data_IF_699960008807
#
_entry.id   IF_699960008807
#
_cell.length_a   1.000
_cell.length_b   1.000
_cell.length_c   1.000
_cell.angle_alpha   90.00
_cell.angle_beta   90.00
_cell.angle_gamma   90.00
#
_symmetry.space_group_name_H-M   'P 1'
#
loop_
_entity.id
_entity.type
_entity.pdbx_description
1 polymer ?
#
# COMPACT_ATOMS: atom_id res chain seq x y z
N UNK A 1 -20.90 -18.32 -66.22
CA UNK A 1 -19.95 -20.02 -66.88
C UNK A 1 -18.66 -20.44 -65.98
N UNK A 2 -18.15 -20.92 -64.71
CA UNK A 2 -18.56 -22.43 -64.60
C UNK A 2 -17.68 -22.95 -65.94
N UNK A 3 -17.08 -23.83 -65.59
CA UNK A 3 -15.75 -24.31 -64.51
C UNK A 3 -14.52 -24.88 -64.34
N UNK A 4 -13.77 -25.04 -63.77
CA UNK A 4 -13.97 -25.68 -62.26
C UNK A 4 -13.28 -26.78 -62.17
N UNK A 5 -12.50 -27.31 -60.98
CA UNK A 5 -12.09 -28.06 -60.43
C UNK A 5 -10.71 -28.18 -61.01
N UNK A 6 -8.93 -29.14 -60.36
CA UNK A 6 -9.14 -30.10 -59.71
C UNK A 6 -8.02 -30.46 -59.42
N UNK A 7 -7.63 -30.71 -58.15
CA UNK A 7 -6.68 -30.93 -57.19
C UNK A 7 -6.45 -30.20 -55.81
N UNK A 8 -6.80 -30.81 -54.68
CA UNK A 8 -6.28 -32.00 -53.79
C UNK A 8 -5.28 -32.47 -53.09
N UNK A 9 -5.29 -32.01 -51.66
CA UNK A 9 -5.05 -32.40 -50.84
C UNK A 9 -5.15 -31.73 -49.52
N UNK A 10 -6.54 -31.91 -48.77
CA UNK A 10 -6.85 -33.24 -47.58
C UNK A 10 -6.72 -32.87 -47.06
N UNK A 11 -6.71 -33.01 -45.13
CA UNK A 11 -6.58 -33.53 -43.78
C UNK A 11 -5.42 -33.14 -43.64
N UNK A 12 -4.99 -32.99 -42.26
CA UNK A 12 -6.43 -32.84 -41.09
C UNK A 12 -6.04 -32.24 -39.32
N UNK A 13 -7.26 -32.18 -39.25
CA UNK A 13 -7.39 -31.76 -37.44
C UNK A 13 -6.92 -32.73 -36.33
N UNK A 14 -6.65 -32.33 -35.46
CA UNK A 14 -6.67 -32.96 -33.90
C UNK A 14 -5.89 -32.54 -33.24
N UNK A 15 -5.27 -31.42 -31.94
CA UNK A 15 -5.86 -31.27 -31.21
C UNK A 15 -5.81 -32.54 -30.17
N UNK A 16 -4.70 -32.23 -29.29
CA UNK A 16 -4.04 -33.11 -28.21
C UNK A 16 -4.21 -31.92 -27.05
N UNK A 17 -4.85 -32.52 -26.30
CA UNK A 17 -5.09 -31.50 -25.00
C UNK A 17 -4.56 -32.39 -23.45
N UNK A 18 -3.56 -31.45 -22.85
CA UNK A 18 -2.91 -31.90 -21.62
C UNK A 18 -3.25 -30.56 -20.43
N UNK A 19 -3.76 -31.79 -20.07
CA UNK A 19 -4.17 -31.23 -18.70
C UNK A 19 -4.18 -32.08 -17.71
N UNK A 20 -3.16 -31.60 -16.26
CA UNK A 20 -3.71 -31.65 -15.04
C UNK A 20 -2.09 -31.14 -13.83
N UNK A 21 -3.37 -30.46 -12.83
CA UNK A 21 -2.33 -29.80 -11.71
C UNK A 21 -1.26 -29.33 -11.72
N UNK A 22 -0.86 -27.95 -11.15
CA UNK A 22 0.27 -27.78 -9.78
C UNK A 22 -0.38 -26.76 -9.30
N UNK A 23 -1.27 -26.92 -8.08
CA UNK A 23 -1.52 -25.59 -6.97
C UNK A 23 -0.26 -25.00 -6.52
N UNK A 24 -0.04 -24.13 -7.06
CA UNK A 24 0.36 -23.04 -5.87
C UNK A 24 0.08 -21.38 -5.83
N UNK A 25 0.05 -21.18 -4.80
CA UNK A 25 -0.67 -19.73 -4.34
C UNK A 25 0.83 -18.39 -5.01
N UNK A 26 0.29 -17.01 -4.46
CA UNK A 26 0.94 -16.07 -4.92
C UNK A 26 2.19 -15.56 -5.58
N UNK A 27 2.35 -14.90 -6.18
CA UNK A 27 2.05 -13.39 -6.27
C UNK A 27 2.02 -12.79 -6.85
N UNK A 28 0.96 -11.68 -6.38
CA UNK A 28 0.59 -10.26 -7.14
C UNK A 28 1.97 -9.54 -7.09
N UNK A 29 2.45 -9.08 -8.07
CA UNK A 29 3.50 -8.35 -8.06
C UNK A 29 3.13 -6.63 -8.50
N UNK A 30 2.80 -6.14 -7.02
CA UNK A 30 2.34 -4.95 -7.37
C UNK A 30 3.22 -4.05 -7.54
N UNK A 31 3.00 -3.49 -8.78
CA UNK A 31 4.63 -2.37 -9.02
C UNK A 31 4.26 -1.09 -8.29
N UNK A 32 6.04 -0.31 -8.10
CA UNK A 32 6.26 0.43 -7.02
C UNK A 32 5.41 1.28 -6.57
N UNK A 33 5.14 2.06 -6.13
CA UNK A 33 4.54 3.38 -5.88
C UNK A 33 5.35 4.52 -6.72
N UNK A 34 5.01 5.32 -7.41
CA UNK A 34 5.29 5.94 -8.08
C UNK A 34 5.23 7.36 -7.37
N UNK A 35 6.50 7.66 -6.91
CA UNK A 35 6.91 9.06 -5.68
C UNK A 35 7.01 9.96 -6.83
N UNK A 36 5.93 10.45 -7.04
CA UNK A 36 5.55 12.31 -8.11
C UNK A 36 6.58 13.21 -7.42
N UNK A 37 7.73 13.87 -7.28
CA UNK A 37 8.41 14.67 -6.89
C UNK A 37 8.20 16.43 -7.54
N UNK A 38 7.13 16.35 -7.24
CA UNK A 38 6.60 17.59 -7.29
C UNK A 38 5.60 18.24 -6.20
N UNK A 39 5.77 19.36 -5.67
CA UNK A 39 4.70 20.01 -4.97
C UNK A 39 3.63 19.39 -4.46
N UNK A 40 3.36 18.66 -4.21
CA UNK A 40 1.90 18.29 -4.43
C UNK A 40 1.42 17.86 -3.14
N UNK A 41 0.32 18.54 -2.92
CA UNK A 41 -0.66 19.14 -1.70
C UNK A 41 -0.78 17.62 -1.03
N UNK A 42 0.18 17.41 0.23
CA UNK A 42 0.50 16.24 1.31
C UNK A 42 -1.36 15.78 1.35
N UNK A 43 -1.46 14.56 1.40
CA UNK A 43 -2.54 13.94 1.37
C UNK A 43 -3.15 13.97 2.79
N UNK A 44 -2.26 13.80 3.51
CA UNK A 44 -2.26 13.54 5.19
C UNK A 44 -1.84 14.60 5.50
N UNK A 45 -2.13 15.23 6.77
CA UNK A 45 -1.35 15.92 7.60
C UNK A 45 -1.05 15.34 8.86
N UNK A 46 0.37 15.18 9.39
CA UNK A 46 0.81 14.70 10.36
C UNK A 46 1.66 15.71 11.20
N UNK A 47 1.31 15.78 12.48
CA UNK A 47 1.88 16.17 13.44
C UNK A 47 2.26 15.46 14.66
N UNK A 48 3.57 15.52 15.35
CA UNK A 48 4.17 15.06 15.88
C UNK A 48 4.33 15.55 17.22
N UNK A 49 4.66 14.98 18.40
CA UNK A 49 4.85 15.67 19.53
C UNK A 49 5.24 14.28 20.40
N UNK A 50 5.84 14.72 21.90
CA UNK A 50 6.08 13.83 22.74
C UNK A 50 5.55 12.44 22.95
N UNK A 51 4.06 12.41 22.83
CA UNK A 51 3.13 11.73 23.45
C UNK A 51 2.06 10.97 22.68
N UNK A 52 1.90 11.89 21.31
CA UNK A 52 0.86 11.94 20.27
C UNK A 52 1.05 12.11 19.03
N UNK A 53 0.40 11.40 18.28
CA UNK A 53 0.93 12.12 16.93
C UNK A 53 -0.77 12.21 16.65
N UNK A 54 -1.22 13.87 15.78
CA UNK A 54 -2.19 13.94 14.72
C UNK A 54 -2.13 13.95 14.08
N UNK A 55 -3.30 13.09 12.97
CA UNK A 55 -3.41 12.80 11.44
C UNK A 55 -4.80 13.63 10.79
N UNK A 56 -4.47 14.70 9.90
CA UNK A 56 -5.73 15.21 9.71
C UNK A 56 -5.84 14.48 7.92
N UNK A 57 -6.90 14.25 7.45
CA UNK A 57 -7.21 13.74 6.00
C UNK A 57 -7.63 14.66 4.98
N UNK A 58 -6.38 14.97 4.52
CA UNK A 58 -6.43 16.24 3.71
C UNK A 58 -6.95 15.68 1.72
N UNK A 59 -7.00 14.45 1.73
CA UNK A 59 -7.54 14.03 0.49
C UNK A 59 -9.26 14.44 0.52
N UNK A 60 -9.64 15.13 -0.68
CA UNK A 60 -11.07 15.31 -0.78
C UNK A 60 -12.03 13.98 -1.22
N UNK A 61 -11.93 13.05 -0.20
CA UNK A 61 -12.55 11.84 -0.46
C UNK A 61 -11.82 10.92 0.80
N UNK A 62 -12.84 10.19 1.28
CA UNK A 62 -12.27 9.02 2.51
C UNK A 62 -11.70 8.02 1.92
N UNK A 63 -10.54 8.10 3.45
CA UNK A 63 -9.19 6.75 3.07
C UNK A 63 -9.86 5.62 3.88
N UNK A 64 -9.32 4.74 3.09
CA UNK A 64 -9.16 3.12 4.21
C UNK A 64 -8.02 2.88 4.19
N UNK A 65 -7.66 1.59 5.15
CA UNK A 65 -6.52 1.05 5.39
C UNK A 65 -5.10 1.69 5.89
N UNK A 66 -5.07 3.13 6.76
CA UNK A 66 -4.32 4.07 6.91
C UNK A 66 -2.90 3.33 7.91
N UNK A 67 -2.03 2.71 7.43
CA UNK A 67 -1.03 2.30 8.14
C UNK A 67 0.18 3.31 8.34
N UNK A 68 0.86 3.47 8.96
CA UNK A 68 1.06 4.94 9.93
C UNK A 68 2.19 3.88 10.71
N UNK A 69 3.69 4.17 10.46
CA UNK A 69 4.86 3.39 10.28
C UNK A 69 6.15 4.34 10.96
N UNK A 70 6.25 4.24 12.22
CA UNK A 70 7.33 4.72 12.66
C UNK A 70 8.68 4.16 12.24
N UNK A 71 9.61 4.44 11.74
CA UNK A 71 10.77 3.92 11.65
C UNK A 71 12.25 4.69 11.75
N UNK A 72 12.85 4.08 13.02
CA UNK A 72 13.69 4.11 13.97
C UNK A 72 14.91 4.40 13.24
N UNK A 73 15.84 5.44 13.75
CA UNK A 73 17.63 5.30 13.14
C UNK A 73 17.86 4.06 13.49
N UNK A 74 19.11 3.69 12.52
CA UNK A 74 19.88 2.57 12.13
C UNK A 74 18.89 1.39 12.18
N UNK A 75 17.90 1.68 11.43
CA UNK A 75 17.20 0.03 11.03
C UNK A 75 16.74 -1.01 11.65
N UNK A 76 16.42 -0.47 12.86
CA UNK A 76 15.48 -1.26 13.68
C UNK A 76 14.19 -1.42 13.59
N UNK A 77 13.38 -2.47 14.26
CA UNK A 77 11.95 -2.71 13.70
C UNK A 77 11.02 -1.36 13.57
N UNK A 78 10.24 -1.47 12.42
CA UNK A 78 9.13 -0.51 12.37
C UNK A 78 7.95 -0.53 13.36
N UNK A 79 7.73 0.44 14.00
CA UNK A 79 6.36 0.50 14.96
C UNK A 79 4.97 1.23 14.42
N UNK A 80 4.37 0.04 14.58
CA UNK A 80 2.87 0.59 13.42
C UNK A 80 1.70 0.52 14.00
N UNK A 81 0.89 1.47 13.48
CA UNK A 81 -0.93 2.03 14.00
C UNK A 81 -1.47 1.40 12.64
N UNK A 82 -2.32 0.58 12.37
CA UNK A 82 -3.61 0.92 11.45
C UNK A 82 -4.59 1.76 11.64
N UNK A 83 -5.07 2.74 11.06
CA UNK A 83 -6.25 3.58 11.09
C UNK A 83 -7.62 3.44 9.55
N UNK A 84 -8.83 2.20 10.04
CA UNK A 84 -9.58 1.58 9.19
C UNK A 84 -9.79 2.33 8.31
N UNK A 85 -10.38 3.52 8.41
CA UNK A 85 -11.23 4.55 7.98
C UNK A 85 -10.83 6.23 8.53
N UNK A 86 -11.26 6.78 7.83
CA UNK A 86 -10.97 8.36 7.53
C UNK A 86 -11.90 9.37 6.63
N UNK A 87 -12.23 10.35 7.05
CA UNK A 87 -13.55 11.09 6.28
C UNK A 87 -12.39 12.20 5.51
N UNK A 88 -13.11 12.76 4.56
CA UNK A 88 -12.10 13.90 4.09
C UNK A 88 -12.38 15.26 5.32
N UNK A 89 -11.60 15.55 5.10
CA UNK A 89 -10.95 16.79 6.91
C UNK A 89 -11.29 16.49 8.13
N UNK A 90 -11.19 14.45 8.22
CA UNK A 90 -11.09 14.61 9.76
C UNK A 90 -9.76 14.47 10.65
N UNK A 91 -9.56 15.14 11.63
CA UNK A 91 -8.69 14.69 12.23
C UNK A 91 -8.96 13.98 13.59
N UNK A 92 -8.01 13.11 13.87
CA UNK A 92 -7.69 11.93 14.64
C UNK A 92 -6.11 12.17 15.33
N UNK A 93 -6.19 12.26 16.70
CA UNK A 93 -5.53 11.96 17.90
C UNK A 93 -4.94 10.69 17.92
N UNK A 94 -3.72 10.06 18.30
CA UNK A 94 -2.53 8.89 18.12
C UNK A 94 -2.19 8.59 19.37
N UNK A 95 -2.36 7.99 20.13
CA UNK A 95 -1.05 7.35 21.24
C UNK A 95 0.01 7.38 20.80
N UNK A 96 1.17 7.60 21.00
CA UNK A 96 2.58 7.04 20.15
C UNK A 96 2.35 5.52 21.13
N UNK A 97 1.61 4.87 22.07
CA UNK A 97 2.12 3.98 22.81
C UNK A 97 1.08 2.49 22.02
N UNK A 98 0.08 3.56 20.85
CA UNK A 98 -0.36 2.81 20.33
C UNK A 98 0.19 2.05 19.30
N UNK A 99 1.04 2.07 19.04
CA UNK A 99 2.42 1.86 17.90
C UNK A 99 2.54 0.27 18.01
N UNK A 100 2.91 -0.74 17.68
CA UNK A 100 3.52 -2.08 17.84
C UNK A 100 4.43 -2.07 16.99
N UNK A 101 5.48 -2.39 17.71
CA UNK A 101 6.37 -3.63 16.91
C UNK A 101 5.85 -5.05 16.15
N UNK A 102 6.72 -5.77 15.53
CA UNK A 102 6.47 -7.00 14.96
C UNK A 102 5.99 -7.79 15.42
N UNK A 103 6.47 -7.46 17.62
CA UNK A 103 6.23 -8.35 18.54
C UNK A 103 5.35 -8.12 19.60
N UNK A 104 4.74 -7.05 19.04
CA UNK A 104 3.08 -6.24 19.62
C UNK A 104 4.43 -5.25 20.75
N UNK A 105 5.36 -5.07 20.90
CA UNK A 105 6.38 -4.21 21.69
C UNK A 105 5.87 -2.47 21.75
N UNK A 106 5.06 -1.92 22.47
CA UNK A 106 4.68 -0.72 22.31
C UNK A 106 5.78 0.47 22.14
N UNK A 107 5.84 1.33 21.08
CA UNK A 107 6.64 1.94 21.16
C UNK A 107 7.07 3.30 21.87
N UNK A 108 8.35 3.86 22.24
CA UNK A 108 8.65 4.65 23.23
C UNK A 108 9.64 5.36 22.64
N UNK A 109 9.38 6.81 23.14
CA UNK A 109 10.72 7.59 22.82
C UNK A 109 12.32 7.66 23.72
N UNK A 110 11.33 6.76 25.24
CA UNK A 110 12.84 6.56 26.24
C UNK A 110 14.05 5.58 25.30
N UNK A 111 13.21 4.75 24.59
CA UNK A 111 14.29 3.48 23.99
C UNK A 111 14.41 3.59 22.59
N UNK A 112 13.67 4.08 21.48
CA UNK A 112 13.63 3.92 20.50
C UNK A 112 13.77 5.63 19.84
N UNK A 113 14.97 5.72 19.42
CA UNK A 113 14.71 7.54 18.46
C UNK A 113 14.29 6.87 17.12
N UNK A 114 13.27 7.43 16.81
CA UNK A 114 12.47 7.54 15.28
C UNK A 114 13.22 8.37 14.42
N UNK A 115 12.95 7.97 13.55
CA UNK A 115 13.57 9.20 11.42
C UNK A 115 12.67 9.82 10.95
N UNK A 116 11.74 9.19 10.66
CA UNK A 116 10.91 9.20 9.89
C UNK A 116 9.34 8.68 10.13
N UNK A 117 8.16 8.76 9.94
CA UNK A 117 6.59 8.50 9.87
C UNK A 117 6.79 8.15 8.62
N UNK A 118 6.26 7.02 7.82
CA UNK A 118 6.02 6.66 6.47
C UNK A 118 4.00 6.43 7.11
N UNK A 119 3.71 7.05 5.38
CA UNK A 119 2.10 6.50 5.35
C UNK A 119 1.53 6.27 4.58
N UNK A 120 0.68 5.48 4.42
CA UNK A 120 0.57 4.37 3.18
C UNK A 120 -1.55 4.45 4.03
N UNK A 121 -1.83 4.78 2.62
CA UNK A 121 -3.34 4.73 2.79
C UNK A 121 -4.07 3.88 1.17
N UNK A 122 -5.51 3.81 1.24
CA UNK A 122 -6.06 3.65 -0.25
C UNK A 122 -7.29 4.27 0.00
N UNK A 123 -7.98 4.83 -1.27
CA UNK A 123 -9.55 5.18 -1.49
C UNK A 123 -10.39 4.84 -1.53
N UNK A 124 -11.59 5.14 -1.59
CA UNK A 124 -13.11 4.23 -2.24
C UNK A 124 -12.68 3.29 -3.31
N UNK A 125 -11.69 3.30 -4.17
CA UNK A 125 -11.45 3.46 -5.69
C UNK A 125 -10.20 2.57 -6.06
N UNK A 126 -9.71 2.26 -4.94
CA UNK A 126 -8.21 1.48 -4.30
C UNK A 126 -7.14 1.86 -5.18
N UNK A 127 -7.27 3.56 -5.36
CA UNK A 127 -6.14 4.28 -5.86
C UNK A 127 -5.14 4.25 -4.35
N UNK A 128 -3.94 4.01 -4.19
CA UNK A 128 -3.02 3.83 -3.34
C UNK A 128 -2.26 5.41 -3.05
N UNK A 129 -1.95 5.72 -2.17
CA UNK A 129 -1.54 6.51 -1.17
C UNK A 129 -0.04 6.38 -0.63
N UNK A 130 1.04 7.08 -0.49
CA UNK A 130 1.93 7.01 0.10
C UNK A 130 3.28 8.56 0.36
N UNK A 131 3.27 8.46 1.39
CA UNK A 131 4.47 9.72 2.26
C UNK A 131 5.14 9.29 3.08
N UNK A 132 6.12 9.88 3.24
CA UNK A 132 7.06 10.21 4.57
C UNK A 132 7.05 11.63 4.86
N UNK A 133 7.24 11.59 6.66
CA UNK A 133 7.30 12.88 6.79
C UNK A 133 8.64 12.90 7.91
N UNK A 134 9.78 13.32 7.69
CA UNK A 134 10.71 13.01 8.84
C UNK A 134 10.80 13.44 9.78
N UNK A 135 10.93 12.61 10.89
CA UNK A 135 10.87 13.15 12.63
C UNK A 135 11.16 14.75 12.79
N UNK A 136 10.71 15.63 12.96
CA UNK A 136 11.42 16.64 13.51
C UNK A 136 10.56 17.45 15.06
#
# INVERSE_FOLDING_TARGET
MITAFRTVVLSGVVLAACLVAACSSTSTSAAGAVGTSGETAAFMAVELSSIVMIIENRAAQPLLDIRLAIKPVGGATEFTKLVSRMEAGEKRTISLGDFGGRDGTPFSLRVVRPKEVGVTAVNLMGQKFAMTKPWK
#
